data_IF_164650730535
#
_entry.id   IF_164650730535
#
_cell.length_a   1.000
_cell.length_b   1.000
_cell.length_c   1.000
_cell.angle_alpha   90.00
_cell.angle_beta   90.00
_cell.angle_gamma   90.00
#
_symmetry.space_group_name_H-M   'P 1'
#
loop_
_entity.id
_entity.type
_entity.pdbx_description
1 polymer ?
#
# COMPACT_ATOMS: atom_id res chain seq x y z
N UNK A 1 16.50 -12.23 -12.00
CA UNK A 1 16.02 -11.39 -13.28
C UNK A 1 15.66 -10.86 -13.02
N UNK A 2 15.61 -9.31 -13.37
CA UNK A 2 14.47 -8.09 -13.02
C UNK A 2 13.90 -7.98 -14.20
N UNK A 3 12.82 -8.49 -14.54
CA UNK A 3 12.18 -7.90 -15.88
C UNK A 3 11.45 -6.50 -16.28
N UNK A 4 11.85 -5.72 -16.64
CA UNK A 4 11.51 -4.00 -17.05
C UNK A 4 10.30 -3.97 -17.49
N UNK A 5 9.60 -5.21 -17.80
CA UNK A 5 8.53 -4.94 -19.45
C UNK A 5 7.11 -5.83 -18.24
N UNK A 6 6.69 -4.94 -17.32
CA UNK A 6 5.42 -4.80 -17.04
C UNK A 6 5.07 -3.65 -16.93
N UNK A 7 4.45 -2.53 -17.92
CA UNK A 7 3.36 -1.49 -17.78
C UNK A 7 2.13 -1.94 -16.88
N UNK A 8 2.68 -2.41 -15.53
CA UNK A 8 1.36 -1.63 -14.65
C UNK A 8 1.13 -0.53 -14.37
N UNK A 9 0.22 -0.28 -15.28
CA UNK A 9 0.00 1.34 -15.20
C UNK A 9 -0.92 1.93 -14.01
N UNK A 10 -1.72 0.74 -13.02
CA UNK A 10 -2.55 1.05 -11.91
C UNK A 10 -1.26 0.93 -10.48
N UNK A 11 -0.47 2.50 -10.04
CA UNK A 11 -0.37 1.91 -8.82
C UNK A 11 -1.12 1.76 -7.94
N UNK A 12 -1.05 1.10 -6.86
CA UNK A 12 -2.09 0.24 -6.05
C UNK A 12 -2.92 1.18 -5.57
N UNK A 13 -4.45 1.05 -5.04
CA UNK A 13 -4.96 1.73 -4.57
C UNK A 13 -4.77 2.37 -3.20
N UNK A 14 -4.21 1.55 -2.72
CA UNK A 14 -3.56 1.34 -1.07
C UNK A 14 -2.32 1.20 -0.99
N UNK A 15 -1.35 1.96 -0.24
CA UNK A 15 -0.09 1.82 -0.09
C UNK A 15 0.25 2.08 1.35
N UNK A 16 1.23 1.36 2.61
CA UNK A 16 1.52 1.70 3.63
C UNK A 16 3.16 2.40 3.34
N UNK A 17 3.23 3.57 4.28
CA UNK A 17 4.33 3.93 4.18
C UNK A 17 5.07 4.40 5.67
N UNK A 18 5.96 4.82 6.32
CA UNK A 18 6.69 4.80 7.37
C UNK A 18 5.91 6.78 7.56
N UNK A 19 5.88 6.98 9.17
CA UNK A 19 5.06 7.58 9.56
C UNK A 19 6.14 8.37 10.53
N UNK A 20 7.34 8.33 11.05
CA UNK A 20 7.81 8.81 11.73
C UNK A 20 8.15 7.00 12.88
N UNK A 21 7.65 6.83 14.25
CA UNK A 21 7.64 6.08 14.35
C UNK A 21 6.64 4.87 14.20
N UNK A 22 5.49 5.14 13.63
CA UNK A 22 4.31 4.82 13.23
C UNK A 22 4.41 4.20 11.72
N UNK A 23 3.52 3.22 11.05
CA UNK A 23 3.07 2.80 9.52
C UNK A 23 1.66 3.39 9.43
N UNK A 24 1.58 4.03 8.35
CA UNK A 24 0.60 4.87 7.78
C UNK A 24 -0.10 4.37 6.57
N UNK A 25 -1.67 3.82 6.58
CA UNK A 25 -1.93 3.58 4.98
C UNK A 25 -2.66 4.67 4.70
N UNK A 26 -2.23 4.69 3.33
CA UNK A 26 -2.56 6.09 2.37
C UNK A 26 -3.48 5.04 0.87
N UNK A 27 -4.73 5.59 0.77
CA UNK A 27 -5.57 5.54 -0.24
C UNK A 27 -4.99 6.37 -1.01
N UNK A 28 -4.72 6.39 -2.66
CA UNK A 28 -4.21 7.25 -3.90
C UNK A 28 -5.57 6.75 -4.38
N UNK A 29 -6.30 8.17 -4.31
CA UNK A 29 -7.10 8.49 -5.55
C UNK A 29 -6.63 9.15 -6.86
N UNK A 30 -6.83 8.73 -7.85
CA UNK A 30 -6.76 9.80 -9.27
C UNK A 30 -7.63 10.41 -9.39
N UNK A 31 -7.50 12.02 -9.33
CA UNK A 31 -8.59 12.63 -9.72
C UNK A 31 -7.71 13.58 -10.85
N UNK A 32 -7.86 13.21 -12.23
CA UNK A 32 -7.10 13.35 -13.83
C UNK A 32 -5.75 13.29 -13.52
N UNK A 33 -5.01 14.29 -13.81
CA UNK A 33 -3.21 14.43 -13.46
C UNK A 33 -2.82 14.34 -12.38
N UNK A 34 -3.75 14.38 -11.33
CA UNK A 34 -3.41 14.73 -9.82
C UNK A 34 -3.64 13.60 -9.18
N UNK A 35 -2.43 12.77 -7.91
CA UNK A 35 -2.39 11.76 -7.28
C UNK A 35 -2.97 12.34 -6.05
N UNK A 36 -4.30 11.90 -5.45
CA UNK A 36 -4.15 12.90 -3.74
C UNK A 36 -3.91 11.15 -2.65
N UNK A 37 -3.29 11.10 -2.32
CA UNK A 37 -3.02 10.20 -1.06
C UNK A 37 -3.65 10.83 -0.14
N UNK A 38 -4.59 10.22 0.14
CA UNK A 38 -5.35 10.52 1.72
C UNK A 38 -5.06 9.66 2.76
N UNK A 39 -4.78 9.67 4.38
CA UNK A 39 -4.51 8.71 4.75
C UNK A 39 -5.73 8.03 5.99
N UNK A 40 -5.53 7.14 5.61
CA UNK A 40 -7.12 5.88 6.30
C UNK A 40 -7.01 5.59 7.15
N UNK A 41 -5.41 4.90 7.37
CA UNK A 41 -5.50 3.76 8.83
C UNK A 41 -3.88 4.36 9.50
N UNK A 42 -3.52 4.23 10.62
CA UNK A 42 -1.98 4.53 10.80
C UNK A 42 -2.16 3.13 12.13
N UNK A 43 -0.79 2.72 11.85
CA UNK A 43 -0.75 1.64 13.03
C UNK A 43 0.79 1.79 13.55
N UNK A 44 1.16 0.25 14.47
CA UNK A 44 2.97 1.13 15.14
C UNK A 44 3.65 0.10 14.54
N UNK A 45 3.12 -0.98 14.26
CA UNK A 45 3.63 -1.83 13.21
C UNK A 45 3.70 -2.11 11.99
N UNK A 46 4.83 -2.51 11.35
CA UNK A 46 4.69 -2.18 9.66
C UNK A 46 3.79 -3.33 9.64
N UNK A 47 3.72 -4.48 10.02
CA UNK A 47 3.13 -6.14 9.76
C UNK A 47 1.56 -5.67 9.74
N UNK A 48 1.13 -5.16 10.77
CA UNK A 48 -0.35 -4.55 10.75
C UNK A 48 -1.02 -3.59 9.71
N UNK A 49 -0.15 -2.87 9.63
CA UNK A 49 -0.04 -1.60 8.02
C UNK A 49 0.13 -2.31 6.78
N UNK A 50 0.56 -3.75 6.47
CA UNK A 50 1.26 -3.98 5.69
C UNK A 50 -0.72 -5.47 5.62
N UNK A 51 -0.85 -5.66 6.49
CA UNK A 51 -2.06 -6.75 6.48
C UNK A 51 -3.58 -5.76 6.22
N UNK A 52 -3.67 -4.97 6.76
CA UNK A 52 -4.93 -3.85 6.25
C UNK A 52 -4.42 -3.52 4.69
N UNK A 53 -3.18 -2.88 4.26
CA UNK A 53 -3.03 -2.53 3.27
C UNK A 53 -3.71 -3.97 1.79
N UNK A 54 -2.86 -5.12 2.04
CA UNK A 54 -3.53 -6.35 1.36
C UNK A 54 -5.22 -6.52 1.95
N UNK A 55 -5.69 -5.97 2.84
CA UNK A 55 -6.80 -6.32 2.78
C UNK A 55 -8.04 -5.68 2.41
N UNK A 56 -7.71 -3.80 1.93
CA UNK A 56 -8.06 -2.79 1.44
C UNK A 56 -7.53 -2.67 -0.21
N UNK A 57 -6.85 -3.67 -0.50
CA UNK A 57 -6.46 -3.73 -1.87
C UNK A 57 -7.18 -5.13 -2.83
N UNK A 58 -7.62 -5.75 -1.75
CA UNK A 58 -8.21 -7.33 -1.78
C UNK A 58 -7.05 -8.17 -2.06
N UNK A 59 -6.15 -7.95 -2.09
CA UNK A 59 -5.10 -8.87 -2.10
C UNK A 59 -4.88 -9.91 -1.14
N UNK A 60 -4.86 -11.45 -1.48
CA UNK A 60 -4.38 -12.43 -0.72
C UNK A 60 -3.41 -12.20 0.20
N UNK A 61 -3.12 -12.15 1.42
CA UNK A 61 -2.58 -12.16 2.18
C UNK A 61 -1.29 -13.27 2.49
N UNK A 62 -0.91 -13.44 2.16
CA UNK A 62 1.04 -14.25 2.33
C UNK A 62 1.48 -13.63 3.56
N UNK A 63 1.59 -15.07 4.67
CA UNK A 63 2.36 -14.57 5.61
C UNK A 63 3.79 -14.77 5.08
N UNK A 64 4.80 -14.09 5.37
CA UNK A 64 6.03 -14.49 4.82
C UNK A 64 6.20 -16.13 5.55
N UNK A 65 6.92 -16.86 4.46
CA UNK A 65 7.54 -17.83 4.77
C UNK A 65 8.44 -18.14 5.48
N UNK A 66 7.82 -18.64 7.15
CA UNK A 66 8.94 -18.72 8.14
C UNK A 66 10.23 -19.58 7.84
#
# INVERSE_FOLDING_TARGET
>A
MWNPRKKMSSRPEYTYQPKGSRWAVYQWEKSGNISTGNKVAEFSTREEARKECFRLNGWKYQAPKS
#
